data_IF_439124253662
#
_entry.id   IF_439124253662
#
_cell.length_a   1.000
_cell.length_b   1.000
_cell.length_c   1.000
_cell.angle_alpha   90.00
_cell.angle_beta   90.00
_cell.angle_gamma   90.00
#
_symmetry.space_group_name_H-M   'P 1'
#
loop_
_entity.id
_entity.type
_entity.pdbx_description
1 polymer ?
#
# COMPACT_ATOMS: atom_id res chain seq x y z
N UNK A 1 4.21 -15.87 24.13
CA UNK A 1 3.98 -15.11 22.86
C UNK A 1 2.76 -16.23 22.34
N UNK A 2 1.51 -15.54 22.23
CA UNK A 2 0.51 -16.40 21.19
C UNK A 2 0.39 -16.75 20.21
N UNK A 3 0.40 -18.16 19.92
CA UNK A 3 0.39 -18.66 18.08
C UNK A 3 0.02 -17.55 17.54
N UNK A 4 -1.18 -17.03 17.73
CA UNK A 4 -1.81 -16.07 16.65
C UNK A 4 -1.45 -14.35 16.30
N UNK A 5 -0.32 -13.80 17.66
CA UNK A 5 0.40 -13.10 17.53
C UNK A 5 1.75 -13.32 16.45
N UNK A 6 2.16 -14.58 16.71
CA UNK A 6 3.36 -15.20 16.27
C UNK A 6 2.62 -15.76 14.32
N UNK A 7 1.54 -16.12 14.09
CA UNK A 7 1.19 -15.72 12.58
C UNK A 7 0.96 -14.46 12.45
N UNK A 8 0.32 -13.64 13.04
CA UNK A 8 0.40 -12.23 12.41
C UNK A 8 1.27 -11.47 11.81
N UNK A 9 2.50 -11.89 13.13
CA UNK A 9 3.93 -11.14 12.63
C UNK A 9 4.49 -11.88 11.65
N UNK A 10 4.50 -13.12 11.77
CA UNK A 10 4.73 -13.91 10.37
C UNK A 10 4.34 -13.63 8.87
N UNK A 11 2.95 -13.28 8.74
CA UNK A 11 2.51 -13.41 7.68
C UNK A 11 2.80 -11.62 7.49
N UNK A 12 2.74 -10.46 8.39
CA UNK A 12 3.14 -8.94 8.39
C UNK A 12 4.36 -8.97 7.87
N UNK A 13 5.42 -9.78 7.96
CA UNK A 13 7.08 -10.09 7.38
C UNK A 13 7.11 -10.57 6.35
N UNK A 14 6.67 -11.38 5.57
CA UNK A 14 6.49 -12.34 4.28
C UNK A 14 5.24 -11.55 3.81
N UNK A 15 4.73 -10.72 3.46
CA UNK A 15 3.76 -10.56 3.33
C UNK A 15 4.33 -9.49 1.83
N UNK A 16 5.34 -8.65 2.01
CA UNK A 16 5.92 -7.81 1.10
C UNK A 16 6.67 -8.68 -0.02
N UNK A 17 7.73 -9.93 0.47
CA UNK A 17 8.05 -11.06 -0.57
C UNK A 17 6.80 -11.85 -1.21
N UNK A 18 6.09 -12.30 -0.36
CA UNK A 18 4.89 -12.77 -1.14
C UNK A 18 4.59 -11.92 -2.64
N UNK A 19 4.24 -11.00 -2.04
CA UNK A 19 3.91 -9.35 -3.08
C UNK A 19 4.81 -9.94 -4.64
N UNK A 20 6.10 -9.99 -4.40
CA UNK A 20 6.74 -9.68 -5.29
C UNK A 20 7.00 -11.24 -6.28
N UNK A 21 6.68 -12.46 -5.25
CA UNK A 21 5.89 -13.82 -6.00
C UNK A 21 4.76 -13.81 -6.72
N UNK A 22 3.97 -12.99 -5.69
CA UNK A 22 2.14 -12.84 -6.72
C UNK A 22 2.69 -11.74 -8.38
N UNK A 23 3.91 -10.96 -7.85
CA UNK A 23 4.40 -9.69 -8.90
C UNK A 23 5.23 -10.43 -10.11
N UNK A 24 5.95 -11.56 -9.83
CA UNK A 24 6.73 -12.49 -10.64
C UNK A 24 6.22 -13.54 -11.68
N UNK A 25 5.19 -14.08 -10.65
CA UNK A 25 4.48 -15.35 -11.47
C UNK A 25 3.48 -14.98 -12.84
N UNK A 26 2.83 -13.60 -12.74
CA UNK A 26 1.93 -12.66 -13.93
C UNK A 26 2.96 -12.21 -14.70
N UNK A 27 4.25 -12.26 -14.64
CA UNK A 27 5.20 -11.73 -15.78
C UNK A 27 5.58 -12.75 -16.75
N UNK A 28 5.49 -13.86 -16.10
CA UNK A 28 5.37 -15.11 -17.16
C UNK A 28 4.13 -15.53 -17.83
N UNK A 29 2.99 -14.75 -17.48
CA UNK A 29 1.93 -14.97 -18.05
C UNK A 29 1.19 -16.13 -18.47
N UNK A 30 1.59 -17.74 -17.52
CA UNK A 30 1.14 -18.57 -17.79
C UNK A 30 -0.43 -18.76 -17.27
N UNK A 31 -1.25 -18.82 -18.40
CA UNK A 31 -2.83 -18.98 -18.26
C UNK A 31 -3.39 -19.95 -17.00
N UNK A 32 -4.46 -19.59 -16.33
CA UNK A 32 -4.68 -20.29 -14.80
C UNK A 32 -4.39 -20.13 -13.54
N UNK A 33 -2.62 -20.07 -13.60
CA UNK A 33 -1.98 -19.85 -12.69
C UNK A 33 -1.83 -18.68 -12.06
N UNK A 34 -1.49 -17.54 -12.61
CA UNK A 34 -1.49 -16.23 -12.31
C UNK A 34 -3.41 -16.22 -11.49
N UNK A 35 -4.37 -16.08 -12.14
CA UNK A 35 -5.65 -16.04 -11.52
C UNK A 35 -5.84 -16.53 -10.09
N UNK A 36 -5.18 -18.09 -10.24
CA UNK A 36 -5.24 -18.93 -8.92
C UNK A 36 -4.26 -18.10 -7.52
N UNK A 37 -3.29 -17.57 -8.44
CA UNK A 37 -2.32 -16.95 -7.23
C UNK A 37 -2.91 -15.94 -6.43
N UNK A 38 -3.77 -15.23 -7.18
CA UNK A 38 -4.36 -13.46 -6.77
C UNK A 38 -5.90 -14.26 -6.26
N UNK A 39 -6.65 -14.68 -6.62
CA UNK A 39 -7.56 -15.59 -6.06
C UNK A 39 -7.21 -15.94 -4.60
N UNK A 40 -6.17 -16.60 -4.21
CA UNK A 40 -5.32 -16.86 -2.81
C UNK A 40 -4.98 -15.48 -2.11
N UNK A 41 -4.20 -14.62 -3.03
CA UNK A 41 -4.12 -13.73 -2.44
C UNK A 41 -4.90 -12.62 -1.71
N UNK A 42 -6.48 -12.70 -3.02
CA UNK A 42 -7.69 -11.94 -2.41
C UNK A 42 -7.98 -12.47 -1.31
N UNK A 43 -7.89 -13.70 -1.23
CA UNK A 43 -8.83 -14.31 0.03
C UNK A 43 -7.78 -14.36 1.18
N UNK A 44 -6.34 -14.00 1.13
CA UNK A 44 -5.58 -13.79 2.57
C UNK A 44 -5.95 -12.32 2.84
N UNK A 45 -6.01 -11.52 1.99
CA UNK A 45 -6.02 -9.78 2.27
C UNK A 45 -7.44 -10.06 2.96
N UNK A 46 -9.04 -10.97 2.68
CA UNK A 46 -10.41 -10.72 3.29
C UNK A 46 -10.02 -11.26 4.93
N UNK A 47 -9.05 -12.51 4.64
CA UNK A 47 -8.97 -12.91 5.88
C UNK A 47 -8.53 -11.92 7.12
N UNK A 48 -7.38 -11.65 6.74
CA UNK A 48 -6.56 -10.59 7.11
C UNK A 48 -7.47 -9.12 7.49
N UNK A 49 -7.69 -8.95 6.50
CA UNK A 49 -9.00 -7.75 7.10
C UNK A 49 -10.11 -7.96 7.92
N UNK A 50 -10.71 -9.32 8.16
CA UNK A 50 -11.81 -9.69 8.82
C UNK A 50 -11.04 -9.65 10.12
N UNK A 51 -9.70 -10.19 10.25
CA UNK A 51 -9.46 -10.66 11.52
C UNK A 51 -8.88 -9.48 12.33
N UNK A 52 -8.34 -8.44 11.67
CA UNK A 52 -7.97 -7.07 12.46
C UNK A 52 -9.08 -6.09 12.63
N UNK A 53 -10.30 -6.36 11.35
CA UNK A 53 -11.40 -5.16 11.56
C UNK A 53 -12.36 -5.50 12.36
N UNK A 54 -13.31 -6.77 12.07
CA UNK A 54 -14.18 -7.78 13.04
C UNK A 54 -14.22 -8.03 14.59
N UNK A 55 -12.38 -7.93 14.92
CA UNK A 55 -11.65 -8.09 16.09
C UNK A 55 -11.85 -6.56 16.81
N UNK A 56 -11.51 -5.67 16.34
CA UNK A 56 -11.37 -4.02 16.66
C UNK A 56 -12.25 -3.64 16.97
N UNK A 57 -13.70 -3.96 16.28
CA UNK A 57 -14.95 -2.92 16.31
C UNK A 57 -15.39 -3.56 17.72
N UNK A 58 -15.02 -4.95 17.63
CA UNK A 58 -15.40 -6.27 19.46
C UNK A 58 -14.81 -5.29 20.25
N UNK A 59 -13.50 -4.86 20.63
CA UNK A 59 -12.19 -4.38 21.42
C UNK A 59 -13.16 -3.24 21.99
N UNK A 60 -13.00 -3.27 23.39
CA UNK A 60 -13.77 -2.38 24.92
C UNK A 60 -12.48 -1.16 24.54
N UNK A 61 -11.03 -1.71 24.20
CA UNK A 61 -10.12 0.15 24.19
C UNK A 61 -10.02 0.85 23.14
N UNK A 62 -10.33 1.72 23.14
CA UNK A 62 -10.16 2.61 21.95
C UNK A 62 -8.80 2.40 20.92
N UNK A 63 -7.52 2.26 21.79
CA UNK A 63 -6.32 1.78 21.09
C UNK A 63 -6.45 0.98 20.12
N UNK A 64 -6.92 -0.29 20.40
CA UNK A 64 -7.00 -1.89 19.99
C UNK A 64 -7.90 -1.49 18.69
N UNK A 65 -9.03 -0.37 18.76
CA UNK A 65 -9.94 0.02 17.75
C UNK A 65 -9.21 0.49 16.78
N UNK A 66 -8.23 1.50 17.26
CA UNK A 66 -7.68 2.54 15.93
C UNK A 66 -6.44 1.41 15.23
N UNK A 67 -5.64 0.90 15.89
CA UNK A 67 -4.63 -0.15 15.70
C UNK A 67 -5.53 -1.45 14.50
N UNK A 68 -6.67 -1.82 15.01
CA UNK A 68 -7.34 -2.72 13.55
C UNK A 68 -7.99 -1.89 12.81
N UNK A 69 -8.25 -0.79 13.02
CA UNK A 69 -8.68 0.33 11.43
C UNK A 69 -7.29 0.75 10.48
N UNK A 70 -6.45 1.09 11.31
CA UNK A 70 -5.22 0.93 10.30
C UNK A 70 -5.06 0.15 9.91
N UNK A 71 -4.66 -1.33 10.24
CA UNK A 71 -4.43 -2.86 9.89
C UNK A 71 -5.46 -3.01 8.48
N UNK A 72 -6.53 -2.63 8.98
CA UNK A 72 -7.44 -3.09 8.23
C UNK A 72 -7.80 -2.35 6.95
N UNK A 73 -7.45 -0.53 6.60
CA UNK A 73 -7.18 0.27 6.05
C UNK A 73 -5.98 -0.27 4.98
N UNK A 74 -4.72 -0.24 5.49
CA UNK A 74 -3.45 -0.96 4.73
C UNK A 74 -3.65 -2.36 4.29
N UNK A 75 -4.03 -3.36 4.82
CA UNK A 75 -4.14 -4.41 4.05
C UNK A 75 -5.33 -4.58 2.85
N UNK A 76 -6.26 -3.92 2.78
CA UNK A 76 -7.22 -4.02 2.34
C UNK A 76 -7.14 -2.80 1.12
N UNK A 77 -5.94 -1.92 1.00
CA UNK A 77 -5.89 -1.36 0.26
C UNK A 77 -4.99 -2.47 -1.50
N UNK A 78 -4.82 -3.29 -0.96
CA UNK A 78 -4.21 -4.40 -1.97
C UNK A 78 -5.29 -5.17 -2.88
N UNK A 79 -6.50 -5.50 -2.24
CA UNK A 79 -7.38 -6.20 -2.44
C UNK A 79 -7.97 -5.91 -3.75
N UNK A 80 -8.45 -4.89 -4.49
CA UNK A 80 -8.23 -4.66 -5.82
C UNK A 80 -7.29 -4.65 -6.33
N UNK A 81 -5.67 -4.91 -6.27
CA UNK A 81 -5.27 -5.48 -7.19
C UNK A 81 -4.88 -6.49 -7.39
N UNK A 82 -5.29 -7.16 -6.11
CA UNK A 82 -5.52 -8.49 -5.89
C UNK A 82 -6.58 -9.35 -6.72
N UNK A 83 -7.75 -8.77 -6.88
CA UNK A 83 -9.09 -9.11 -7.33
C UNK A 83 -9.00 -8.47 -9.54
N UNK A 84 -8.79 -7.38 -9.29
CA UNK A 84 -8.33 -6.75 -11.11
C UNK A 84 -7.47 -6.89 -11.59
N UNK A 85 -6.27 -7.42 -11.17
CA UNK A 85 -4.97 -7.97 -11.47
C UNK A 85 -4.33 -6.78 -12.42
N UNK A 86 -4.90 -5.35 -12.15
CA UNK A 86 -4.26 -4.35 -13.41
C UNK A 86 -3.03 -3.92 -12.89
N UNK A 87 -2.08 -3.55 -14.20
CA UNK A 87 -1.25 -3.33 -14.53
C UNK A 87 -0.08 -4.37 -13.91
N UNK A 88 0.10 -5.57 -13.30
CA UNK A 88 1.25 -6.42 -13.04
C UNK A 88 2.12 -6.35 -14.51
N UNK A 89 3.37 -5.86 -14.53
CA UNK A 89 3.66 -5.91 -15.69
C UNK A 89 4.18 -4.20 -16.16
N UNK A 90 5.72 -4.19 -16.62
CA UNK A 90 5.45 -2.75 -16.61
C UNK A 90 4.77 -2.07 -17.71
N UNK A 91 4.65 -0.64 -17.55
CA UNK A 91 3.44 0.07 -18.11
C UNK A 91 3.27 0.04 -20.15
N UNK A 92 4.65 0.07 -20.09
CA UNK A 92 5.02 -0.36 -21.46
C UNK A 92 4.54 -2.09 -22.13
N UNK A 93 4.42 -2.74 -21.13
CA UNK A 93 3.66 -4.34 -21.92
C UNK A 93 2.25 -4.29 -21.70
N UNK A 94 1.68 -3.47 -20.78
CA UNK A 94 -0.02 -3.45 -20.91
C UNK A 94 -0.57 -2.35 -21.77
N UNK A 95 -1.67 -2.94 -22.42
CA UNK A 95 -2.33 -1.95 -23.34
C UNK A 95 -3.25 -0.61 -22.41
N UNK A 96 -3.71 0.34 -23.81
CA UNK A 96 -4.22 1.55 -22.50
C UNK A 96 -5.09 1.38 -21.55
N UNK A 97 -6.24 0.16 -21.93
CA UNK A 97 -7.18 0.28 -20.90
C UNK A 97 -6.66 -0.21 -19.58
N UNK A 98 -5.30 -1.47 -19.69
CA UNK A 98 -4.93 -1.96 -18.93
C UNK A 98 -4.05 -1.06 -17.72
N UNK A 99 -3.45 0.23 -18.31
CA UNK A 99 -3.44 1.17 -17.66
C UNK A 99 -4.22 2.10 -17.30
N UNK A 100 -5.45 2.53 -18.13
CA UNK A 100 -6.04 3.20 -16.85
C UNK A 100 -6.68 2.26 -16.05
N UNK A 101 -6.75 0.96 -16.08
CA UNK A 101 -7.71 0.48 -14.74
C UNK A 101 -6.39 0.54 -13.93
N UNK A 102 -5.09 0.34 -14.24
CA UNK A 102 -4.02 0.23 -13.16
C UNK A 102 -4.39 2.00 -11.98
N UNK A 103 -4.06 3.03 -12.71
CA UNK A 103 -4.28 4.12 -12.08
C UNK A 103 -5.49 4.04 -11.46
N UNK A 104 -6.73 4.11 -11.85
CA UNK A 104 -7.63 3.63 -11.38
C UNK A 104 -7.85 3.20 -9.91
N UNK A 105 -6.95 1.79 -9.77
CA UNK A 105 -6.52 1.15 -8.48
C UNK A 105 -5.33 1.55 -7.55
N UNK A 106 -4.65 2.38 -8.33
CA UNK A 106 -3.27 2.78 -7.45
C UNK A 106 -4.16 4.39 -7.23
N UNK A 107 -5.07 5.14 -7.42
CA UNK A 107 -6.03 6.06 -6.58
C UNK A 107 -6.09 5.86 -5.53
N UNK A 108 -6.88 4.27 -5.56
CA UNK A 108 -7.79 3.91 -4.44
C UNK A 108 -6.87 3.23 -3.61
N UNK A 109 -5.89 2.45 -3.89
CA UNK A 109 -4.72 2.24 -2.79
C UNK A 109 -3.89 3.18 -1.96
N UNK A 110 -3.91 4.45 -2.81
CA UNK A 110 -3.09 5.07 -2.01
C UNK A 110 -4.07 6.03 -1.24
N UNK A 111 -5.06 6.37 -1.55
CA UNK A 111 -6.04 7.09 -0.23
C UNK A 111 -6.23 6.07 0.73
N UNK A 112 -6.22 4.78 0.61
CA UNK A 112 -6.55 3.68 1.69
C UNK A 112 -5.28 3.69 2.40
N UNK A 113 -4.30 4.01 1.93
CA UNK A 113 -2.61 3.76 2.86
C UNK A 113 -2.69 5.04 3.45
N UNK A 114 -2.82 6.12 2.57
CA UNK A 114 -2.51 7.38 3.86
C UNK A 114 -3.42 7.31 4.75
N UNK A 115 -4.82 7.08 4.51
CA UNK A 115 -6.03 7.27 5.86
C UNK A 115 -5.14 6.03 6.72
N UNK A 116 -4.77 4.96 6.24
CA UNK A 116 -4.16 3.93 6.82
C UNK A 116 -3.26 4.34 7.73
N UNK A 117 -2.34 5.02 7.65
CA UNK A 117 -1.09 5.30 7.84
C UNK A 117 -1.43 6.78 9.23
N UNK A 118 -2.80 7.46 8.41
CA UNK A 118 -3.06 8.63 9.55
C UNK A 118 -3.81 8.18 10.62
N UNK A 119 -4.75 6.75 10.87
CA UNK A 119 -5.09 6.09 11.78
C UNK A 119 -4.02 5.87 12.19
N UNK A 120 -3.47 5.31 12.12
CA UNK A 120 -1.79 3.98 12.71
C UNK A 120 -1.34 5.93 13.95
N UNK A 121 -0.92 6.49 12.91
CA UNK A 121 -0.31 7.75 13.98
C UNK A 121 -1.02 7.98 15.20
N UNK A 122 -1.93 7.84 15.31
CA UNK A 122 -3.25 7.89 16.58
C UNK A 122 -3.18 7.23 17.58
N UNK A 123 -3.55 5.82 16.90
CA UNK A 123 -3.08 4.38 17.48
C UNK A 123 -1.86 5.01 18.48
N UNK A 124 -0.66 5.13 17.90
CA UNK A 124 0.63 5.05 18.52
C UNK A 124 0.58 6.28 19.41
N UNK A 125 0.36 7.32 19.18
CA UNK A 125 0.55 8.41 20.32
C UNK A 125 -0.59 7.96 21.39
N UNK A 126 -1.57 7.41 21.53
CA UNK A 126 -2.28 7.07 22.58
C UNK A 126 -1.36 5.81 23.27
N UNK A 127 -0.49 5.13 22.46
CA UNK A 127 0.04 4.19 23.20
C UNK A 127 1.50 5.13 23.82
N UNK A 128 1.73 6.49 23.60
CA UNK A 128 2.64 6.83 24.07
C UNK A 128 3.74 7.19 22.82
N UNK A 129 4.07 6.97 21.99
CA UNK A 129 5.17 7.18 20.74
C UNK A 129 4.33 8.21 20.30
N UNK A 130 5.63 9.16 20.01
CA UNK A 130 4.91 10.92 19.40
C UNK A 130 5.93 11.14 18.50
N UNK A 131 7.06 10.96 18.77
CA UNK A 131 8.03 11.69 17.65
C UNK A 131 7.93 11.02 16.49
N UNK A 132 8.26 9.54 16.38
CA UNK A 132 8.33 9.13 15.20
C UNK A 132 7.44 8.69 14.63
N UNK A 133 6.15 8.83 15.39
CA UNK A 133 4.77 8.82 14.54
C UNK A 133 4.38 10.25 13.70
N UNK A 134 4.49 11.11 14.70
CA UNK A 134 4.59 12.84 14.13
C UNK A 134 5.74 12.84 12.90
N UNK A 135 6.72 12.34 12.71
CA UNK A 135 7.54 12.30 11.48
C UNK A 135 6.92 11.32 10.34
N UNK A 136 6.35 10.50 10.76
CA UNK A 136 6.14 9.70 9.59
C UNK A 136 4.77 9.79 8.99
N UNK A 137 4.23 10.36 9.74
CA UNK A 137 2.46 11.53 9.12
C UNK A 137 2.98 12.67 8.79
N UNK A 138 4.17 13.36 8.48
CA UNK A 138 4.11 14.39 7.81
C UNK A 138 5.03 13.93 6.57
N UNK A 139 5.42 13.04 6.37
CA UNK A 139 6.03 12.54 5.74
C UNK A 139 4.96 11.61 4.36
N UNK A 140 3.75 11.02 5.41
CA UNK A 140 2.52 10.48 4.28
C UNK A 140 1.71 11.48 4.28
N UNK A 141 1.48 12.25 4.99
CA UNK A 141 0.62 13.52 4.59
C UNK A 141 1.03 14.28 3.48
N UNK A 142 2.38 14.57 3.02
CA UNK A 142 2.85 14.52 1.54
C UNK A 142 2.86 13.92 0.74
N UNK A 143 3.58 12.23 0.91
CA UNK A 143 3.32 11.64 0.10
C UNK A 143 2.18 11.12 -0.72
N UNK A 144 1.16 10.94 0.19
CA UNK A 144 0.00 10.54 -0.24
C UNK A 144 -0.81 11.36 -1.50
N UNK A 145 -1.15 12.90 -1.29
CA UNK A 145 -1.47 13.44 -2.46
C UNK A 145 -0.55 13.71 -3.51
N UNK A 146 0.82 13.84 -3.43
CA UNK A 146 1.78 13.36 -4.96
C UNK A 146 1.09 12.05 -5.16
N UNK A 147 1.34 10.89 -4.76
CA UNK A 147 0.47 9.82 -5.17
C UNK A 147 -0.55 9.62 -6.01
N UNK A 148 -1.40 10.17 -5.63
CA UNK A 148 -2.54 10.75 -6.26
C UNK A 148 -3.00 11.57 -7.62
N UNK A 149 -1.74 12.75 -7.35
CA UNK A 149 -1.75 13.70 -8.31
C UNK A 149 -1.18 13.00 -9.61
N UNK A 150 -0.06 12.57 -9.58
CA UNK A 150 0.69 11.38 -9.78
C UNK A 150 -0.32 10.36 -10.85
N UNK A 151 -0.85 9.65 -10.04
CA UNK A 151 -1.90 8.35 -10.50
C UNK A 151 -3.49 9.17 -11.47
N UNK A 152 -3.58 10.23 -11.34
CA UNK A 152 -4.85 10.88 -11.87
C UNK A 152 -3.79 11.15 -13.22
N UNK A 153 -2.62 12.21 -13.19
CA UNK A 153 -2.05 12.60 -14.56
C UNK A 153 -2.07 11.00 -15.33
N UNK A 154 -1.63 9.96 -14.61
CA UNK A 154 -1.42 8.68 -15.30
C UNK A 154 -2.39 7.90 -16.04
N UNK A 155 -3.95 8.32 -14.70
CA UNK A 155 -4.72 7.96 -15.75
C UNK A 155 -5.33 8.64 -17.07
N UNK A 156 -5.24 9.65 -16.68
CA UNK A 156 -5.46 10.80 -17.85
C UNK A 156 -5.07 10.46 -19.41
N UNK A 157 -3.36 10.40 -18.71
CA UNK A 157 -2.51 9.96 -20.11
C UNK A 157 -3.42 8.70 -20.72
N UNK A 158 -3.89 7.60 -20.13
CA UNK A 158 -3.91 6.75 -20.63
C UNK A 158 -5.49 6.17 -21.32
N UNK A 159 -6.46 7.25 -20.25
CA UNK A 159 -7.55 7.31 -21.24
C UNK A 159 -7.63 8.17 -22.16
N UNK A 160 -6.71 9.13 -22.67
CA UNK A 160 -6.86 9.91 -23.82
C UNK A 160 -6.20 8.99 -24.72
N UNK A 161 -5.24 8.33 -24.48
CA UNK A 161 -4.37 7.15 -25.36
C UNK A 161 -5.47 6.20 -25.75
N UNK A 162 -6.29 5.07 -24.76
CA UNK A 162 -7.48 4.43 -25.48
C UNK A 162 -8.71 5.27 -25.64
N UNK A 163 -9.27 6.43 -25.96
CA UNK A 163 -9.86 6.59 -26.22
C UNK A 163 -9.85 7.81 -27.75
N UNK A 164 -8.87 8.28 -27.59
CA UNK A 164 -8.32 9.38 -28.50
C UNK A 164 -7.09 8.76 -29.66
N UNK A 165 -6.56 7.64 -29.28
CA UNK A 165 -6.10 6.85 -29.95
C UNK A 165 -4.18 7.84 -29.72
N UNK A 166 -3.74 8.35 -28.68
CA UNK A 166 -2.80 9.20 -28.48
C UNK A 166 -2.80 9.95 -27.21
N UNK A 167 -1.41 10.04 -26.78
CA UNK A 167 -1.24 10.97 -25.29
C UNK A 167 -1.52 12.39 -25.32
N UNK A 168 -2.73 12.50 -24.83
CA UNK A 168 -2.84 14.13 -24.35
C UNK A 168 -1.62 15.35 -24.66
N UNK A 169 -1.24 15.93 -25.28
CA UNK A 169 0.51 16.62 -25.50
C UNK A 169 0.71 17.44 -24.25
N UNK A 170 0.13 17.84 -23.57
CA UNK A 170 0.21 18.88 -22.11
C UNK A 170 0.88 17.71 -20.86
N UNK A 171 0.33 16.38 -21.12
CA UNK A 171 0.77 15.52 -20.40
C UNK A 171 2.16 15.23 -20.82
N UNK A 172 2.30 14.84 -22.06
CA UNK A 172 3.94 14.35 -22.44
C UNK A 172 4.48 15.38 -21.97
N UNK A 173 4.42 16.95 -22.05
CA UNK A 173 5.24 17.98 -21.85
C UNK A 173 5.99 17.58 -20.48
N UNK A 174 4.81 17.43 -19.54
CA UNK A 174 5.01 17.19 -18.18
C UNK A 174 5.74 15.93 -17.20
N UNK A 175 6.22 15.33 -18.42
CA UNK A 175 6.83 13.48 -18.13
C UNK A 175 7.51 14.03 -17.23
N UNK A 176 8.55 15.54 -16.89
CA UNK A 176 9.68 14.87 -16.00
C UNK A 176 9.63 15.55 -14.84
N UNK A 177 8.52 16.88 -14.66
CA UNK A 177 8.05 16.77 -14.05
C UNK A 177 7.60 15.67 -12.53
N UNK A 178 6.50 15.01 -13.51
CA UNK A 178 5.78 13.94 -13.23
C UNK A 178 6.44 12.82 -12.72
N UNK A 179 7.69 12.42 -12.99
CA UNK A 179 9.33 12.05 -12.91
C UNK A 179 9.47 11.96 -11.73
N UNK A 180 10.11 13.30 -11.24
CA UNK A 180 10.18 13.90 -9.98
C UNK A 180 9.08 13.77 -8.77
N UNK A 181 8.06 13.86 -9.33
CA UNK A 181 6.83 14.30 -8.24
C UNK A 181 7.09 12.69 -7.61
N UNK A 182 6.63 11.33 -8.58
CA UNK A 182 7.17 10.19 -8.20
C UNK A 182 7.69 10.15 -7.07
N UNK A 183 8.93 10.40 -7.69
CA UNK A 183 10.57 10.65 -6.96
C UNK A 183 10.55 10.73 -5.35
N UNK A 184 9.60 12.21 -5.23
CA UNK A 184 9.42 12.82 -3.95
C UNK A 184 8.62 11.96 -3.23
N UNK A 185 7.77 11.53 -3.94
CA UNK A 185 6.53 10.60 -2.93
C UNK A 185 7.24 9.09 -2.57
N UNK A 186 8.07 8.54 -3.62
CA UNK A 186 8.50 7.39 -2.96
C UNK A 186 9.52 7.76 -2.07
N UNK A 187 10.56 8.75 -2.21
CA UNK A 187 11.38 9.22 -1.00
C UNK A 187 10.69 9.54 -0.17
N UNK A 188 9.13 9.97 0.68
CA UNK A 188 8.58 10.24 1.01
C UNK A 188 7.99 9.34 2.30
N UNK A 189 7.68 8.38 1.23
CA UNK A 189 7.05 7.00 1.55
C UNK A 189 7.96 5.95 2.18
N UNK A 190 9.41 5.75 1.58
CA UNK A 190 10.26 5.35 2.76
C UNK A 190 10.89 5.66 3.57
N UNK A 191 10.88 6.98 3.84
CA UNK A 191 10.71 7.85 5.38
C UNK A 191 9.25 7.71 6.22
N UNK A 192 8.61 7.76 6.03
CA UNK A 192 7.70 7.17 6.20
C UNK A 192 7.09 5.91 7.06
N UNK A 193 7.28 4.91 6.07
CA UNK A 193 7.54 3.47 6.76
C UNK A 193 9.30 3.46 7.51
N UNK A 194 9.88 4.42 7.59
CA UNK A 194 10.97 3.86 8.50
C UNK A 194 10.88 3.99 9.70
N UNK A 195 9.99 5.54 9.81
CA UNK A 195 9.83 6.36 10.84
C UNK A 195 8.03 5.49 11.42
N UNK A 196 7.60 4.97 10.99
CA UNK A 196 6.46 4.25 11.24
C UNK A 196 6.92 2.62 12.20
N UNK A 197 8.07 2.12 11.17
CA UNK A 197 8.85 1.13 11.83
C UNK A 197 9.01 0.99 13.32
N UNK A 198 10.21 2.30 13.39
CA UNK A 198 10.80 3.01 14.45
C UNK A 198 9.62 2.93 15.77
N UNK A 199 8.89 3.39 15.66
CA UNK A 199 7.11 3.79 16.51
C UNK A 199 6.96 2.89 16.77
N UNK A 200 6.39 1.44 15.77
CA UNK A 200 6.19 0.30 16.32
C UNK A 200 7.05 -0.14 17.30
N UNK A 201 8.32 -0.29 16.89
CA UNK A 201 9.39 -0.74 17.67
C UNK A 201 9.32 -0.60 19.05
N UNK A 202 9.21 0.66 19.12
CA UNK A 202 8.99 1.98 20.58
C UNK A 202 8.07 1.30 21.47
N UNK A 203 7.02 1.13 21.18
CA UNK A 203 5.95 0.39 21.72
C UNK A 203 5.85 -0.98 21.85
N UNK A 204 6.45 -1.62 21.43
CA UNK A 204 7.02 -3.31 21.19
C UNK A 204 5.84 -3.80 20.61
N UNK A 205 5.21 -3.27 19.38
CA UNK A 205 4.25 -3.81 18.76
C UNK A 205 4.73 -4.40 17.59
N UNK A 206 5.82 -4.17 17.31
CA UNK A 206 7.17 -4.93 16.58
C UNK A 206 7.96 -5.17 16.91
N UNK A 207 8.88 -6.90 16.91
CA UNK A 207 9.34 -7.14 17.18
C UNK A 207 11.07 -6.23 16.77
N UNK A 208 11.97 -5.90 17.67
CA UNK A 208 13.26 -5.69 17.40
C UNK A 208 14.10 -5.77 15.85
N UNK A 209 13.73 -7.08 15.44
CA UNK A 209 14.60 -7.18 14.62
C UNK A 209 13.58 -6.87 12.73
N UNK A 210 12.44 -7.50 13.09
CA UNK A 210 11.47 -6.32 11.96
C UNK A 210 11.35 -5.09 11.91
N UNK A 211 11.18 -4.80 13.08
CA UNK A 211 11.87 -2.88 13.06
C UNK A 211 12.67 -2.53 12.61
N UNK A 212 14.19 -3.19 13.06
CA UNK A 212 15.41 -2.86 12.60
C UNK A 212 14.89 -3.13 10.30
N UNK A 213 14.60 -4.32 10.17
CA UNK A 213 14.71 -5.01 8.58
C UNK A 213 14.47 -3.25 8.03
N UNK A 214 12.75 -3.05 8.52
CA UNK A 214 11.94 -1.86 7.95
C UNK A 214 12.43 -0.58 7.86
N UNK A 215 13.98 -0.31 8.80
CA UNK A 215 14.03 0.64 8.59
C UNK A 215 15.32 0.77 7.65
N UNK A 216 16.00 0.17 7.49
CA UNK A 216 16.82 -0.09 6.16
C UNK A 216 16.74 -0.44 4.96
N UNK A 217 15.35 -0.98 4.64
CA UNK A 217 14.75 -1.19 3.40
C UNK A 217 14.19 0.62 3.17
#
# INVERSE_FOLDING_TARGET
MNTVRRVSYVFLCIFPFLSFVVFGVRAFRIPGVYQAVGVAYFAAIAIAAWTLGARAIRADAQDRRLLGLAGTLLVTSFAPVALLWVGIGGPWQATAAENEMRYLVLIVMAAAIASGFVVLREALSGAGERFYATLGFAAIILSGPLYLIWNIFAFAAFFGKEHAGEMPAAIVSLRDMMDLLLFVAGFLTYLATAAFAASLGRVQWLGRGAARAFMIV
#
